data_IF_479374238696
#
_entry.id   IF_479374238696
#
_cell.length_a   1.000
_cell.length_b   1.000
_cell.length_c   1.000
_cell.angle_alpha   90.00
_cell.angle_beta   90.00
_cell.angle_gamma   90.00
#
_symmetry.space_group_name_H-M   'P 1'
#
loop_
_entity.id
_entity.type
_entity.pdbx_description
1 polymer ?
#
# COMPACT_ATOMS: atom_id res chain seq x y z
N UNK A 1 -5.92 -14.05 21.43
CA UNK A 1 -7.24 -14.34 20.80
C UNK A 1 -7.88 -15.50 21.54
N UNK A 2 -7.00 -16.72 21.66
CA UNK A 2 -7.54 -17.61 21.92
C UNK A 2 -7.54 -17.91 23.37
N UNK A 3 -6.33 -17.53 23.83
CA UNK A 3 -6.67 -17.67 25.84
C UNK A 3 -7.28 -16.51 26.27
N UNK A 4 -7.65 -15.52 25.92
CA UNK A 4 -9.09 -14.42 26.33
C UNK A 4 -10.32 -15.15 26.34
N UNK A 5 -10.85 -15.92 25.52
CA UNK A 5 -11.45 -16.84 25.41
C UNK A 5 -11.77 -17.72 26.14
N UNK A 6 -10.76 -18.85 26.51
CA UNK A 6 -11.34 -19.66 27.80
C UNK A 6 -11.06 -19.16 29.21
N UNK A 7 -10.96 -17.77 29.13
CA UNK A 7 -11.09 -17.54 30.67
C UNK A 7 -12.70 -16.59 30.83
N UNK A 8 -13.26 -16.68 29.84
CA UNK A 8 -14.42 -15.88 29.70
C UNK A 8 -15.32 -17.20 30.04
N UNK A 9 -15.55 -17.45 31.39
CA UNK A 9 -16.63 -18.90 31.64
C UNK A 9 -17.86 -18.60 30.81
N UNK A 10 -17.77 -20.18 30.36
CA UNK A 10 -19.54 -20.23 29.22
C UNK A 10 -20.09 -19.45 29.91
N UNK A 11 -20.59 -18.55 30.48
CA UNK A 11 -22.28 -18.28 30.39
C UNK A 11 -23.38 -17.84 28.87
N UNK A 12 -24.29 -18.06 29.57
CA UNK A 12 -25.38 -18.42 28.58
C UNK A 12 -25.61 -17.28 27.34
N UNK A 13 -24.73 -16.10 27.16
CA UNK A 13 -25.12 -14.82 26.41
C UNK A 13 -24.42 -14.57 25.43
N UNK A 14 -22.69 -15.05 25.47
CA UNK A 14 -21.96 -14.59 24.55
C UNK A 14 -20.98 -15.51 23.85
N UNK A 15 -21.65 -14.82 22.65
CA UNK A 15 -20.62 -15.08 21.10
C UNK A 15 -20.40 -16.63 20.87
N UNK A 16 -21.45 -17.17 20.08
CA UNK A 16 -21.56 -18.10 18.91
C UNK A 16 -20.66 -17.82 17.87
N UNK A 17 -19.42 -18.37 17.54
CA UNK A 17 -18.39 -18.40 16.69
C UNK A 17 -18.69 -19.41 15.44
N UNK A 18 -19.80 -19.49 14.86
CA UNK A 18 -19.72 -20.93 14.29
C UNK A 18 -18.62 -20.72 12.98
N UNK A 19 -18.02 -21.61 12.91
CA UNK A 19 -17.14 -22.08 11.89
C UNK A 19 -17.84 -22.62 10.63
N UNK A 20 -18.37 -21.60 9.99
CA UNK A 20 -18.92 -22.00 8.67
C UNK A 20 -17.97 -22.40 7.78
N UNK A 21 -17.44 -23.96 7.43
CA UNK A 21 -16.63 -24.39 6.88
C UNK A 21 -16.71 -25.69 6.59
N UNK A 22 -16.50 -27.15 6.07
CA UNK A 22 -16.40 -28.36 5.60
C UNK A 22 -15.40 -28.28 6.62
N UNK A 23 -15.51 -29.46 7.63
CA UNK A 23 -14.59 -29.61 8.68
C UNK A 23 -13.26 -30.78 7.98
N UNK A 24 -13.70 -31.01 6.59
CA UNK A 24 -12.59 -31.85 5.92
C UNK A 24 -11.51 -30.95 4.99
N UNK A 25 -12.16 -29.78 5.00
CA UNK A 25 -11.26 -28.90 4.36
C UNK A 25 -10.13 -28.68 4.96
N UNK A 26 -9.16 -28.82 4.76
CA UNK A 26 -7.53 -28.45 5.25
C UNK A 26 -7.54 -26.91 4.76
N UNK A 27 -6.29 -26.32 5.89
CA UNK A 27 -6.26 -24.48 4.72
C UNK A 27 -4.68 -24.83 4.48
N UNK A 28 -4.75 -24.01 2.77
CA UNK A 28 -3.36 -24.09 2.47
C UNK A 28 -2.33 -23.71 3.29
N UNK A 29 -2.14 -24.12 3.50
CA UNK A 29 -0.42 -23.57 4.11
C UNK A 29 0.95 -23.64 3.62
N UNK A 30 1.46 -22.66 3.53
CA UNK A 30 2.52 -22.29 2.26
C UNK A 30 3.37 -23.91 2.95
N UNK A 31 4.07 -24.63 1.40
CA UNK A 31 4.60 -25.43 1.73
C UNK A 31 6.01 -25.23 2.15
N UNK A 32 6.55 -24.21 2.20
CA UNK A 32 8.40 -24.22 3.19
C UNK A 32 8.22 -22.92 3.95
N UNK A 33 9.27 -23.01 4.76
CA UNK A 33 9.31 -22.10 6.34
C UNK A 33 10.68 -21.10 5.44
N UNK A 34 10.33 -20.38 6.23
CA UNK A 34 11.37 -19.13 6.23
C UNK A 34 11.71 -18.74 7.45
N UNK A 35 13.27 -18.30 7.49
CA UNK A 35 13.85 -18.22 8.74
C UNK A 35 14.89 -17.17 8.45
N UNK A 36 14.87 -15.72 9.60
CA UNK A 36 15.76 -14.90 9.82
C UNK A 36 16.92 -15.82 10.02
N UNK A 37 18.17 -15.42 8.99
CA UNK A 37 19.68 -15.89 8.96
C UNK A 37 20.23 -14.85 9.97
N UNK A 38 20.40 -13.57 9.18
CA UNK A 38 21.37 -12.52 10.45
C UNK A 38 20.21 -10.77 10.07
N UNK A 39 20.92 -10.37 11.04
CA UNK A 39 20.38 -8.73 11.39
C UNK A 39 21.89 -7.93 11.25
N UNK A 40 21.81 -6.88 10.73
CA UNK A 40 23.09 -6.37 10.20
C UNK A 40 24.18 -7.44 9.68
N UNK A 41 24.13 -8.23 9.48
CA UNK A 41 25.52 -9.12 9.10
C UNK A 41 25.89 -10.09 10.50
N UNK A 42 24.78 -10.01 11.60
CA UNK A 42 25.20 -10.74 12.68
C UNK A 42 24.53 -12.06 13.08
N UNK A 43 24.42 -13.14 13.22
CA UNK A 43 23.93 -14.06 13.61
C UNK A 43 23.25 -14.11 14.17
N UNK A 44 21.76 -14.20 14.38
CA UNK A 44 20.94 -14.10 15.65
C UNK A 44 21.13 -15.49 16.36
N UNK A 45 21.68 -14.92 17.57
CA UNK A 45 21.71 -15.81 19.08
C UNK A 45 20.23 -15.88 19.97
N UNK A 46 19.80 -17.04 20.36
CA UNK A 46 19.04 -16.89 21.55
C UNK A 46 19.52 -16.22 22.56
N UNK A 47 20.57 -15.82 23.02
CA UNK A 47 21.41 -15.60 24.09
C UNK A 47 21.76 -14.00 24.49
N UNK A 48 21.50 -13.61 23.13
CA UNK A 48 21.64 -12.01 22.76
C UNK A 48 20.69 -11.27 21.93
N UNK A 49 19.83 -11.17 22.26
CA UNK A 49 18.66 -10.51 21.60
C UNK A 49 19.42 -8.68 20.98
N UNK A 50 19.43 -8.76 19.78
CA UNK A 50 19.78 -7.46 19.61
C UNK A 50 18.18 -6.77 19.44
N UNK A 51 18.74 -5.13 19.42
CA UNK A 51 17.50 -3.92 19.92
C UNK A 51 17.98 -3.44 18.18
N UNK A 52 16.71 -3.28 17.60
CA UNK A 52 16.67 -2.25 16.71
C UNK A 52 15.83 -0.88 17.71
N UNK A 53 16.93 0.21 17.18
CA UNK A 53 16.93 1.53 17.61
C UNK A 53 16.19 2.36 16.79
N UNK A 54 15.78 3.75 17.46
CA UNK A 54 15.13 4.67 16.40
C UNK A 54 16.28 4.78 15.40
N UNK A 55 15.88 5.55 14.31
CA UNK A 55 16.24 5.89 13.01
C UNK A 55 17.81 4.64 12.80
N UNK A 56 17.82 3.65 13.43
CA UNK A 56 19.07 2.84 12.67
C UNK A 56 18.23 1.99 11.45
N UNK A 57 19.50 2.20 10.32
CA UNK A 57 19.17 1.51 9.09
C UNK A 57 19.76 0.25 9.85
N UNK A 58 18.81 -0.65 9.24
CA UNK A 58 18.36 -2.47 9.61
C UNK A 58 18.29 -3.37 8.51
N UNK A 59 19.64 -4.13 8.29
CA UNK A 59 19.80 -5.02 6.92
C UNK A 59 19.04 -6.43 7.91
N UNK A 60 18.15 -7.01 7.26
CA UNK A 60 17.54 -8.37 7.79
C UNK A 60 18.02 -9.13 6.42
N UNK A 61 18.36 -10.27 6.83
CA UNK A 61 18.63 -11.69 5.98
C UNK A 61 18.48 -12.94 6.26
N UNK A 62 17.53 -13.73 5.25
CA UNK A 62 16.79 -14.68 5.32
C UNK A 62 17.20 -15.69 4.24
N UNK A 63 16.79 -17.28 4.45
CA UNK A 63 16.28 -17.96 3.78
C UNK A 63 15.62 -18.83 3.94
N UNK A 64 14.95 -18.95 2.86
CA UNK A 64 13.80 -20.09 1.96
C UNK A 64 14.05 -21.76 2.80
N UNK A 65 13.54 -22.92 3.13
CA UNK A 65 13.94 -24.18 3.36
C UNK A 65 13.16 -25.01 3.65
N UNK A 66 13.07 -26.07 3.22
CA UNK A 66 12.31 -27.19 3.04
C UNK A 66 11.82 -27.81 5.03
N UNK A 67 10.73 -28.60 5.06
CA UNK A 67 10.54 -29.16 6.36
C UNK A 67 11.94 -29.63 7.23
N UNK A 68 13.15 -30.01 6.25
CA UNK A 68 14.27 -30.58 7.33
C UNK A 68 15.20 -29.27 7.59
N UNK A 69 14.91 -28.17 7.13
CA UNK A 69 15.44 -27.20 7.25
C UNK A 69 16.48 -26.82 6.35
N UNK A 70 16.77 -27.37 4.76
CA UNK A 70 17.69 -27.27 3.82
C UNK A 70 17.40 -26.57 2.95
N UNK A 71 18.14 -25.81 2.56
CA UNK A 71 18.07 -24.12 1.79
C UNK A 71 17.59 -24.52 0.51
N UNK A 72 16.53 -24.38 -0.04
CA UNK A 72 16.19 -24.21 -1.45
C UNK A 72 17.27 -23.35 -2.30
N UNK A 73 17.82 -24.07 -2.81
CA UNK A 73 18.88 -23.01 -3.93
C UNK A 73 18.46 -22.71 -5.17
N UNK A 74 17.32 -23.05 -5.90
CA UNK A 74 16.47 -23.43 -6.61
C UNK A 74 15.43 -22.26 -6.54
N UNK A 75 14.94 -21.63 -5.40
CA UNK A 75 13.56 -20.89 -5.15
C UNK A 75 14.21 -19.71 -5.73
N UNK A 76 12.77 -18.75 -6.39
CA UNK A 76 13.42 -17.61 -7.18
C UNK A 76 12.20 -17.09 -6.80
N UNK A 77 12.24 -16.22 -6.86
CA UNK A 77 10.80 -15.06 -6.16
C UNK A 77 10.52 -13.62 -5.35
N UNK A 78 9.76 -13.25 -4.83
CA UNK A 78 9.31 -12.36 -3.87
C UNK A 78 8.73 -12.68 -2.37
N UNK A 79 9.93 -12.40 -1.63
CA UNK A 79 9.24 -12.32 -0.43
C UNK A 79 8.93 -10.77 0.14
N UNK A 80 7.45 -11.09 0.67
CA UNK A 80 7.06 -10.12 1.37
C UNK A 80 6.89 -10.16 2.82
N UNK A 81 7.64 -8.70 3.59
CA UNK A 81 8.05 -8.53 4.58
C UNK A 81 7.28 -7.32 5.65
N UNK A 82 7.02 -7.53 6.66
CA UNK A 82 5.83 -6.68 7.43
C UNK A 82 7.09 -7.38 8.98
N UNK A 83 7.97 -5.91 9.12
CA UNK A 83 7.80 -5.42 10.62
C UNK A 83 7.29 -4.91 11.41
N UNK A 84 6.94 -5.19 12.40
CA UNK A 84 5.50 -5.04 13.43
C UNK A 84 6.89 -4.33 14.70
N UNK A 85 6.05 -3.15 15.14
CA UNK A 85 6.77 -2.59 16.39
C UNK A 85 6.27 -3.98 17.67
N UNK A 86 6.61 -3.57 18.93
CA UNK A 86 6.37 -4.39 19.94
C UNK A 86 4.70 -4.67 20.26
N UNK A 87 4.20 -5.05 21.29
CA UNK A 87 2.75 -5.02 21.18
C UNK A 87 1.96 -4.41 22.17
N UNK A 88 1.22 -3.65 22.09
CA UNK A 88 1.03 -2.37 22.58
C UNK A 88 -0.50 -3.17 23.65
N UNK A 89 -0.69 -2.87 24.99
CA UNK A 89 -1.78 -2.95 25.64
C UNK A 89 -2.77 -2.23 25.37
N UNK A 90 -3.88 -2.04 24.57
CA UNK A 90 -5.09 -1.89 24.25
C UNK A 90 -6.28 -1.64 25.23
N UNK A 91 -6.68 -0.57 25.87
CA UNK A 91 -7.71 -0.69 26.63
C UNK A 91 -8.73 -0.16 26.12
N UNK A 92 -9.55 -1.08 25.93
CA UNK A 92 -11.58 -0.92 25.13
C UNK A 92 -11.88 0.12 25.82
N UNK A 93 -12.85 0.89 25.89
CA UNK A 93 -14.02 2.38 26.30
C UNK A 93 -15.00 1.11 27.05
N UNK A 94 -15.17 1.91 28.16
CA UNK A 94 -16.60 1.59 28.67
C UNK A 94 -17.64 2.33 28.53
N UNK A 95 -18.08 2.10 27.44
CA UNK A 95 -19.61 2.75 26.39
C UNK A 95 -20.82 2.11 27.55
N UNK A 96 -20.68 1.12 28.04
CA UNK A 96 -21.84 1.07 29.20
C UNK A 96 -21.49 0.51 30.23
N UNK A 97 -22.15 0.07 31.51
CA UNK A 97 -21.63 -0.57 33.20
C UNK A 97 -21.60 -1.72 33.02
N UNK A 98 -22.19 -2.01 31.96
CA UNK A 98 -22.01 -3.84 31.43
C UNK A 98 -20.89 -4.30 30.85
N UNK A 99 -20.28 -2.96 29.85
CA UNK A 99 -19.24 -3.59 29.12
C UNK A 99 -17.58 -3.25 30.30
N UNK A 100 -17.73 -2.99 31.23
CA UNK A 100 -16.67 -3.07 32.69
C UNK A 100 -16.38 -4.69 32.53
N UNK A 101 -14.95 -4.76 32.75
CA UNK A 101 -14.26 -5.71 33.06
C UNK A 101 -15.14 -6.06 34.55
N UNK A 102 -15.26 -5.62 35.35
CA UNK A 102 -15.64 -5.37 36.57
C UNK A 102 -14.92 -4.00 37.37
N UNK A 103 -16.44 -3.55 38.56
CA UNK A 103 -15.97 -2.32 39.46
C UNK A 103 -15.36 -2.32 40.45
N UNK A 104 -14.19 -1.55 40.54
CA UNK A 104 -13.64 -1.68 42.03
C UNK A 104 -13.70 -1.23 42.91
N UNK A 105 -13.54 -1.55 44.53
CA UNK A 105 -13.94 -1.25 45.78
C UNK A 105 -14.26 0.26 46.12
N UNK A 106 -13.88 1.16 44.88
CA UNK A 106 -14.09 2.57 44.87
C UNK A 106 -15.45 2.77 44.39
N UNK A 107 -15.97 1.94 43.22
CA UNK A 107 -16.90 2.17 42.56
C UNK A 107 -16.93 2.41 40.92
N UNK A 108 -15.68 2.92 40.56
CA UNK A 108 -15.24 2.78 39.19
C UNK A 108 -14.87 1.73 38.33
N UNK A 109 -16.12 1.95 37.40
CA UNK A 109 -15.82 0.74 36.34
C UNK A 109 -14.26 0.52 35.35
N UNK A 110 -13.94 -0.82 35.44
CA UNK A 110 -12.56 -1.14 34.97
C UNK A 110 -12.80 -1.18 33.63
N UNK A 111 -12.17 -0.82 32.04
CA UNK A 111 -12.15 -1.38 30.96
C UNK A 111 -11.61 -2.79 30.49
N UNK A 112 -11.82 -3.60 29.96
CA UNK A 112 -11.39 -4.76 29.32
C UNK A 112 -10.09 -4.36 28.73
N UNK A 113 -8.94 -5.07 28.73
CA UNK A 113 -7.99 -4.51 28.14
C UNK A 113 -7.69 -5.97 27.23
N UNK A 114 -6.92 -5.81 26.40
CA UNK A 114 -6.27 -6.90 25.35
C UNK A 114 -4.52 -6.23 24.93
N UNK A 115 -4.30 -7.59 24.43
CA UNK A 115 -2.60 -7.05 23.84
C UNK A 115 -2.52 -7.24 21.57
N UNK A 116 -2.52 -5.50 21.16
CA UNK A 116 -2.65 -6.19 20.02
C UNK A 116 -0.80 -5.73 19.21
N UNK A 117 -0.89 -5.97 18.19
CA UNK A 117 0.81 -5.68 17.67
C UNK A 117 -0.05 -5.51 16.49
N UNK A 118 -0.02 -4.01 15.80
CA UNK A 118 -0.47 -3.62 14.73
C UNK A 118 0.39 -2.23 13.54
N UNK A 119 1.18 -1.79 15.00
CA UNK A 119 1.73 -1.02 14.40
C UNK A 119 3.58 -1.58 13.48
N UNK A 120 3.30 -0.82 11.95
CA UNK A 120 4.21 -1.57 11.46
C UNK A 120 5.61 -0.16 10.98
N UNK A 121 6.37 -0.92 11.40
CA UNK A 121 7.74 -0.14 11.14
C UNK A 121 8.22 0.02 9.74
N UNK A 122 8.16 -1.36 9.06
CA UNK A 122 8.47 -1.23 7.58
C UNK A 122 7.33 -2.39 6.85
N UNK A 123 7.06 -1.87 5.63
CA UNK A 123 5.97 -3.00 4.52
C UNK A 123 6.76 -2.85 3.33
N UNK A 124 7.51 -4.31 3.00
CA UNK A 124 7.71 -4.06 1.45
C UNK A 124 8.30 -6.07 0.77
N UNK A 125 8.74 -5.38 -0.26
CA UNK A 125 9.28 -6.69 -0.83
C UNK A 125 10.59 -6.61 -1.57
N UNK A 126 11.50 -8.08 -0.92
CA UNK A 126 12.29 -8.11 -1.32
C UNK A 126 12.82 -9.58 -2.52
N UNK A 127 13.46 -9.39 -3.82
CA UNK A 127 14.03 -10.72 -4.41
C UNK A 127 14.41 -12.00 -3.46
N UNK A 128 14.51 -12.83 -3.89
CA UNK A 128 14.94 -14.14 -3.59
C UNK A 128 15.64 -14.84 -4.50
N UNK A 129 16.79 -15.08 -4.32
CA UNK A 129 17.47 -15.54 -5.13
C UNK A 129 18.16 -16.62 -4.71
N UNK A 130 18.12 -17.89 -4.98
CA UNK A 130 18.51 -19.47 -4.64
C UNK A 130 18.31 -19.35 -3.14
N UNK A 131 17.32 -19.30 -3.10
CA UNK A 131 16.15 -19.41 -1.67
C UNK A 131 17.47 -18.17 -0.66
N UNK A 132 17.56 -17.19 -0.72
CA UNK A 132 17.99 -16.22 0.08
C UNK A 132 17.83 -14.90 -0.45
N UNK A 133 17.59 -14.52 0.67
CA UNK A 133 17.21 -13.13 0.65
C UNK A 133 17.53 -11.47 1.41
N UNK A 134 17.63 -10.75 1.20
CA UNK A 134 17.87 -9.45 2.05
C UNK A 134 17.28 -7.92 1.72
N UNK A 135 16.75 -7.37 2.94
CA UNK A 135 16.33 -6.42 2.71
C UNK A 135 16.67 -5.43 3.56
N UNK A 136 16.76 -4.18 3.71
CA UNK A 136 17.31 -2.81 4.06
C UNK A 136 16.07 -2.31 4.73
N UNK A 137 16.14 -1.42 5.91
CA UNK A 137 15.07 -0.28 6.29
C UNK A 137 15.44 0.48 7.19
N UNK A 138 15.04 1.87 7.25
CA UNK A 138 15.19 2.88 8.56
C UNK A 138 13.94 2.63 9.54
N UNK A 139 14.64 2.24 10.95
CA UNK A 139 13.68 2.21 11.93
C UNK A 139 12.75 3.63 11.83
N UNK A 140 11.54 3.83 12.09
CA UNK A 140 11.11 4.89 12.68
C UNK A 140 11.43 5.79 13.77
N UNK A 141 11.45 7.11 13.42
CA UNK A 141 11.68 7.85 14.74
C UNK A 141 11.05 7.90 15.77
N UNK A 142 9.87 7.58 15.62
CA UNK A 142 8.13 7.53 16.15
C UNK A 142 8.33 6.51 17.41
N UNK A 143 8.69 5.16 17.32
CA UNK A 143 9.19 4.01 18.35
C UNK A 143 9.13 4.27 19.37
N UNK A 144 8.53 3.55 20.74
CA UNK A 144 8.80 3.46 21.70
C UNK A 144 10.10 3.44 22.35
N UNK A 145 10.61 4.37 23.56
CA UNK A 145 11.42 4.17 24.15
C UNK A 145 12.17 2.94 24.77
N UNK A 146 11.24 2.55 25.58
CA UNK A 146 11.76 1.07 26.06
C UNK A 146 11.47 -0.05 25.11
N UNK A 147 12.35 -0.96 25.11
CA UNK A 147 12.47 -2.05 24.48
C UNK A 147 11.04 -2.84 25.23
N UNK A 148 10.62 -3.43 23.74
CA UNK A 148 10.12 -4.53 23.49
C UNK A 148 10.15 -5.96 22.55
N UNK A 149 9.30 -7.08 22.93
CA UNK A 149 9.49 -7.89 21.55
C UNK A 149 8.88 -7.44 20.30
N UNK A 150 9.76 -7.40 19.39
CA UNK A 150 8.74 -7.09 17.57
C UNK A 150 8.82 -8.54 17.19
N UNK A 151 8.00 -8.29 15.98
CA UNK A 151 8.04 -9.34 15.39
C UNK A 151 7.99 -9.49 14.02
N UNK A 152 8.87 -10.14 13.21
CA UNK A 152 8.65 -9.77 11.68
C UNK A 152 7.81 -10.75 11.05
N UNK A 153 6.92 -10.48 10.51
CA UNK A 153 6.03 -11.71 9.11
C UNK A 153 7.09 -11.71 7.67
N UNK A 154 7.02 -13.12 7.38
CA UNK A 154 7.02 -13.31 5.96
C UNK A 154 6.06 -14.03 5.35
N UNK A 155 5.91 -14.00 4.09
CA UNK A 155 5.54 -14.80 2.63
C UNK A 155 6.35 -14.81 1.29
N UNK A 156 6.65 -15.89 1.06
CA UNK A 156 7.46 -15.67 0.03
C UNK A 156 6.65 -16.43 -0.86
N UNK A 157 6.06 -16.46 -2.18
CA UNK A 157 6.20 -17.04 -3.85
C UNK A 157 6.97 -16.70 -5.29
N UNK A 158 7.35 -18.22 -5.66
CA UNK A 158 8.22 -18.49 -6.94
C UNK A 158 6.73 -18.12 -8.00
N UNK A 159 5.31 -18.11 -7.84
CA UNK A 159 4.67 -18.60 -8.69
C UNK A 159 3.76 -20.04 -9.07
N UNK A 160 4.81 -20.84 -8.06
CA UNK A 160 4.49 -21.74 -8.08
C UNK A 160 4.39 -22.83 -6.41
N UNK A 161 5.20 -22.18 -5.82
CA UNK A 161 5.35 -22.81 -4.19
C UNK A 161 5.24 -21.13 -3.60
N UNK A 162 5.03 -21.63 -2.01
CA UNK A 162 4.58 -20.76 -0.87
C UNK A 162 5.80 -21.26 0.05
N UNK A 163 6.07 -20.07 0.62
CA UNK A 163 7.45 -19.97 1.88
C UNK A 163 6.21 -19.29 3.21
N UNK A 164 6.37 -19.31 4.36
CA UNK A 164 6.10 -18.60 5.31
C UNK A 164 7.02 -18.40 6.58
N UNK A 165 7.08 -17.66 7.23
CA UNK A 165 7.78 -17.49 8.59
C UNK A 165 8.16 -16.54 9.39
N UNK A 166 8.46 -16.56 10.80
CA UNK A 166 8.33 -15.10 11.69
C UNK A 166 9.13 -15.43 11.91
N UNK A 167 9.80 -13.80 12.53
CA UNK A 167 11.06 -13.77 13.57
C UNK A 167 10.04 -13.19 14.75
N UNK A 168 11.09 -13.56 15.89
CA UNK A 168 10.42 -12.54 17.07
C UNK A 168 11.63 -12.45 18.29
N UNK A 169 12.92 -13.32 17.90
CA UNK A 169 14.12 -13.06 18.97
C UNK A 169 14.79 -11.38 18.60
N UNK A 170 14.13 -10.48 18.22
CA UNK A 170 14.71 -9.17 18.30
C UNK A 170 13.62 -7.98 19.05
N UNK A 171 14.41 -7.55 19.24
CA UNK A 171 13.60 -6.08 20.41
C UNK A 171 13.63 -5.46 19.63
N UNK A 172 12.60 -4.21 20.26
CA UNK A 172 12.26 -2.76 19.02
C UNK A 172 12.39 -1.93 20.20
N UNK A 173 13.04 -0.46 20.21
CA UNK A 173 12.91 0.23 21.11
C UNK A 173 14.17 0.80 21.27
N UNK A 174 14.16 2.42 22.26
CA UNK A 174 15.59 2.75 22.36
C UNK A 174 15.71 4.55 21.57
N UNK A 175 16.59 5.16 22.41
CA UNK A 175 16.74 6.47 21.63
C UNK A 175 17.61 6.29 20.42
N UNK A 176 17.17 7.04 19.39
CA UNK A 176 18.20 7.78 18.59
C UNK A 176 19.49 7.57 18.60
N UNK A 177 20.36 6.61 18.09
CA UNK A 177 21.89 6.47 18.25
C UNK A 177 22.20 7.39 17.10
N UNK A 178 22.13 7.88 16.23
CA UNK A 178 22.96 9.19 15.55
C UNK A 178 22.11 9.89 14.61
N UNK A 179 22.39 11.12 14.71
CA UNK A 179 22.12 12.21 13.71
C UNK A 179 22.04 11.80 12.23
N UNK A 180 21.06 10.84 11.58
CA UNK A 180 20.90 11.43 10.07
C UNK A 180 19.86 12.47 10.10
N UNK A 181 20.55 13.29 9.34
CA UNK A 181 20.14 14.71 9.01
C UNK A 181 19.05 14.62 7.91
N UNK A 182 18.06 14.67 7.57
CA UNK A 182 17.05 14.79 6.68
C UNK A 182 16.12 15.58 7.20
N UNK A 183 16.37 16.94 5.86
CA UNK A 183 15.06 17.67 6.76
C UNK A 183 14.15 17.75 5.25
N UNK A 184 14.35 17.26 4.45
CA UNK A 184 13.17 17.16 3.49
C UNK A 184 11.95 16.11 3.17
N UNK A 185 10.77 16.84 3.22
CA UNK A 185 9.67 15.56 3.19
C UNK A 185 9.41 14.96 1.55
N UNK A 186 9.04 14.00 1.81
CA UNK A 186 9.04 12.99 0.39
C UNK A 186 8.12 13.75 -0.50
N UNK A 187 9.09 13.18 -1.78
CA UNK A 187 8.28 13.66 -2.95
C UNK A 187 7.29 12.70 -3.20
N UNK A 188 6.26 13.58 -3.47
CA UNK A 188 4.52 12.97 -3.93
C UNK A 188 4.00 13.61 -5.44
N UNK A 189 3.39 12.20 -5.72
CA UNK A 189 3.34 11.96 -7.22
C UNK A 189 1.99 11.70 -7.03
N UNK A 190 0.31 11.99 -7.40
CA UNK A 190 -0.69 11.69 -7.09
C UNK A 190 -1.39 11.69 -8.74
N UNK A 191 -2.05 10.33 -8.81
CA UNK A 191 -3.05 10.38 -10.23
C UNK A 191 -4.06 8.98 -10.13
N UNK A 192 -4.79 9.28 -10.68
CA UNK A 192 -6.28 8.49 -10.70
C UNK A 192 -6.10 7.27 -12.02
N UNK A 193 -5.73 5.91 -11.06
CA UNK A 193 -5.99 4.48 -12.71
C UNK A 193 -4.84 4.27 -12.86
N UNK A 194 -3.75 5.26 -13.42
CA UNK A 194 -2.68 5.31 -13.90
C UNK A 194 -2.11 6.51 -14.11
N UNK A 195 -0.69 6.59 -14.28
CA UNK A 195 0.45 7.38 -14.08
C UNK A 195 0.22 8.10 -14.81
N UNK A 196 -0.14 8.15 -16.25
CA UNK A 196 -0.42 9.22 -17.20
C UNK A 196 -1.69 10.07 -17.14
N UNK A 197 -2.34 9.73 -15.44
CA UNK A 197 -3.50 10.54 -15.43
C UNK A 197 -2.68 12.40 -15.43
N UNK A 198 -3.49 13.60 -15.88
CA UNK A 198 -3.09 14.69 -15.66
C UNK A 198 -4.15 15.07 -14.58
N UNK A 199 -3.45 16.30 -14.15
CA UNK A 199 -4.69 17.02 -12.89
C UNK A 199 -5.90 17.75 -13.60
N UNK A 200 -7.01 17.60 -13.55
CA UNK A 200 -8.02 18.58 -13.90
C UNK A 200 -8.94 17.40 -15.06
N UNK A 201 -8.18 16.11 -14.75
CA UNK A 201 -8.56 14.93 -16.15
C UNK A 201 -10.14 14.72 -15.78
N UNK A 202 -10.53 13.31 -16.52
CA UNK A 202 -11.68 13.04 -16.06
C UNK A 202 -11.57 11.61 -15.56
N UNK A 203 -12.36 11.10 -14.79
CA UNK A 203 -12.44 10.04 -14.02
C UNK A 203 -14.02 9.40 -13.80
N UNK A 204 -13.86 8.18 -13.35
CA UNK A 204 -15.46 7.57 -13.11
C UNK A 204 -15.34 7.68 -11.17
N UNK A 205 -17.06 7.47 -11.35
CA UNK A 205 -17.34 7.16 -9.64
C UNK A 205 -16.26 6.78 -8.70
N UNK A 206 -15.62 5.30 -9.25
CA UNK A 206 -14.57 4.23 -8.55
C UNK A 206 -13.84 3.93 -9.00
N UNK A 207 -12.59 5.41 -8.78
CA UNK A 207 -11.22 4.97 -9.48
C UNK A 207 -10.23 4.12 -8.62
N UNK A 208 -8.89 3.92 -8.76
CA UNK A 208 -8.01 4.05 -8.14
C UNK A 208 -7.07 5.47 -7.76
N UNK A 209 -6.78 5.98 -6.52
CA UNK A 209 -6.18 6.92 -6.43
C UNK A 209 -4.98 6.28 -6.12
N UNK A 210 -3.83 6.48 -7.25
CA UNK A 210 -2.62 6.22 -6.19
C UNK A 210 -1.66 7.04 -6.78
N UNK A 211 -0.98 6.97 -5.58
CA UNK A 211 0.26 7.98 -4.84
C UNK A 211 1.87 7.03 -4.80
N UNK A 212 2.29 7.80 -5.76
CA UNK A 212 3.86 7.74 -5.60
C UNK A 212 4.60 8.12 -4.45
N UNK A 213 5.72 7.46 -3.83
CA UNK A 213 6.62 8.09 -2.94
C UNK A 213 7.74 8.53 -2.79
N UNK A 214 8.59 8.90 -2.64
CA UNK A 214 10.26 8.66 -2.54
C UNK A 214 10.81 9.72 -1.73
N UNK A 215 11.44 9.00 -0.81
CA UNK A 215 12.28 10.31 0.44
C UNK A 215 13.34 9.47 0.51
N UNK A 216 14.46 10.25 1.19
CA UNK A 216 15.91 9.36 1.07
C UNK A 216 15.93 8.61 2.48
N UNK A 217 15.21 8.91 3.75
CA UNK A 217 15.28 8.21 4.88
C UNK A 217 14.02 7.72 4.63
N UNK A 218 13.13 7.41 3.67
CA UNK A 218 11.75 6.58 3.42
C UNK A 218 10.51 6.88 4.34
N UNK A 219 9.61 6.38 4.07
CA UNK A 219 8.44 6.38 4.11
C UNK A 219 7.61 6.36 5.92
N UNK A 220 7.28 7.34 6.24
CA UNK A 220 6.86 6.55 8.06
C UNK A 220 5.01 6.30 7.46
N UNK A 221 5.22 4.91 8.13
CA UNK A 221 3.63 4.20 8.07
C UNK A 221 3.56 3.56 9.61
N UNK A 222 4.09 4.21 10.17
CA UNK A 222 3.91 3.04 11.64
C UNK A 222 2.43 3.83 12.69
N UNK A 223 2.11 4.74 12.30
CA UNK A 223 0.83 5.44 13.03
C UNK A 223 1.53 5.39 14.41
N UNK A 224 2.50 5.57 14.85
CA UNK A 224 2.96 5.40 15.78
C UNK A 224 2.93 7.04 16.27
N UNK A 225 3.30 7.60 15.36
CA UNK A 225 3.92 9.35 16.10
C UNK A 225 2.16 9.92 15.72
N UNK A 226 2.02 10.62 16.75
CA UNK A 226 1.07 11.62 17.09
C UNK A 226 0.27 11.92 15.42
N UNK A 227 -0.50 11.86 14.47
CA UNK A 227 -0.43 13.22 13.68
C UNK A 227 0.60 12.65 12.47
N UNK A 228 1.39 11.33 12.60
CA UNK A 228 2.37 11.36 11.24
C UNK A 228 1.39 10.01 10.59
N UNK A 229 0.19 10.17 10.42
CA UNK A 229 -0.59 9.31 9.40
C UNK A 229 0.16 9.54 8.01
N UNK A 230 -0.26 8.97 6.45
CA UNK A 230 -0.43 9.22 5.83
C UNK A 230 -1.81 9.32 5.48
N UNK A 231 -2.10 10.78 5.18
CA UNK A 231 -3.73 11.09 5.01
C UNK A 231 -4.20 11.55 3.67
N UNK A 232 -5.37 11.05 3.44
CA UNK A 232 -6.21 12.01 1.89
C UNK A 232 -7.19 12.64 2.51
N UNK A 233 -7.51 13.61 1.62
CA UNK A 233 -8.23 14.73 2.34
C UNK A 233 -9.41 15.04 1.12
N UNK A 234 -10.85 14.45 1.00
CA UNK A 234 -11.62 14.23 -0.33
C UNK A 234 -12.00 15.35 0.05
N UNK A 235 -12.64 16.28 -1.03
CA UNK A 235 -13.47 17.37 -1.43
C UNK A 235 -13.12 18.83 0.43
N UNK A 236 -12.45 18.29 0.42
CA UNK A 236 -12.05 19.36 1.78
C UNK A 236 -12.49 18.92 2.89
N UNK A 237 -13.24 17.39 3.12
CA UNK A 237 -13.57 17.08 4.08
C UNK A 237 -12.58 16.70 5.21
N UNK A 238 -12.23 17.81 5.96
CA UNK A 238 -11.52 17.20 6.62
C UNK A 238 -11.59 16.56 8.51
N UNK A 239 -13.02 16.85 8.32
CA UNK A 239 -13.19 16.15 9.46
C UNK A 239 -13.60 13.89 8.90
N UNK A 240 -13.44 13.78 7.78
CA UNK A 240 -13.48 12.57 7.87
C UNK A 240 -12.63 12.08 6.83
N UNK A 241 -10.61 12.04 7.25
CA UNK A 241 -10.21 11.56 6.28
C UNK A 241 -9.38 10.70 6.41
N UNK A 242 -8.90 9.72 5.33
CA UNK A 242 -8.87 8.56 4.78
C UNK A 242 -7.15 8.67 5.22
N UNK A 243 -7.10 7.25 5.94
CA UNK A 243 -5.72 7.04 6.36
C UNK A 243 -5.38 5.83 5.60
N UNK A 244 -4.47 6.08 4.99
CA UNK A 244 -3.53 5.45 3.91
C UNK A 244 -2.28 3.93 4.18
N UNK A 245 -2.30 4.28 5.51
CA UNK A 245 -0.92 3.94 6.16
C UNK A 245 -0.91 2.06 5.57
N UNK A 246 -1.91 1.86 5.99
CA UNK A 246 -2.10 0.43 5.62
C UNK A 246 -2.50 0.15 3.97
N UNK A 247 -1.98 0.44 2.78
CA UNK A 247 -1.84 0.79 1.77
C UNK A 247 -0.82 1.00 0.68
N UNK A 248 0.35 1.55 1.67
CA UNK A 248 1.67 1.63 1.66
C UNK A 248 2.67 0.50 1.23
N UNK A 249 2.90 0.23 0.21
CA UNK A 249 4.28 -0.74 -0.07
C UNK A 249 5.20 -0.32 -0.67
N UNK A 250 6.43 -0.55 0.20
CA UNK A 250 7.62 0.14 -0.54
C UNK A 250 7.83 -1.05 -1.99
N UNK A 251 8.94 -0.28 -2.92
CA UNK A 251 9.56 -1.15 -4.34
C UNK A 251 10.17 -2.04 -4.04
N UNK A 252 10.06 -3.37 -4.44
CA UNK A 252 11.09 -4.03 -4.60
C UNK A 252 12.48 -3.71 -4.50
N UNK A 253 13.15 -4.12 -3.31
CA UNK A 253 14.46 -4.15 -2.82
C UNK A 253 14.60 -2.86 -2.52
N UNK A 254 13.68 -1.82 -2.19
CA UNK A 254 13.59 -0.71 -1.77
C UNK A 254 12.78 0.00 -0.68
N UNK A 255 13.48 0.41 0.25
CA UNK A 255 13.10 1.68 1.24
C UNK A 255 12.70 2.59 1.26
N UNK A 256 13.27 3.55 0.04
CA UNK A 256 13.29 4.94 -0.01
C UNK A 256 12.15 5.17 -0.96
N UNK A 257 11.62 4.13 -1.60
CA UNK A 257 10.24 4.66 -3.07
C UNK A 257 9.54 3.34 -2.42
N UNK A 258 7.94 3.74 -2.59
CA UNK A 258 6.98 3.03 -2.62
C UNK A 258 5.57 3.71 -3.39
N UNK A 259 4.84 2.85 -2.84
CA UNK A 259 2.95 3.26 -3.73
C UNK A 259 2.28 2.81 -2.70
N UNK A 260 1.04 3.98 -3.01
CA UNK A 260 -0.25 3.54 -2.32
C UNK A 260 -0.97 3.52 -3.49
N UNK A 261 -1.98 2.32 -3.46
CA UNK A 261 -3.26 2.52 -3.77
C UNK A 261 -4.38 2.34 -3.43
N UNK A 262 -5.48 3.25 -3.48
CA UNK A 262 -6.66 3.54 -2.64
C UNK A 262 -7.83 3.51 -3.15
N UNK A 263 -8.55 2.31 -3.15
CA UNK A 263 -10.11 2.00 -3.83
C UNK A 263 -10.68 3.29 -3.65
N UNK A 264 -11.08 4.54 -4.06
CA UNK A 264 -12.09 5.63 -3.92
C UNK A 264 -13.94 4.86 -4.13
N UNK A 265 -14.68 5.18 -3.78
CA UNK A 265 -16.18 4.60 -4.31
C UNK A 265 -17.26 5.48 -4.02
N UNK A 266 -18.58 5.14 -5.30
CA UNK A 266 -19.01 6.32 -5.02
C UNK A 266 -19.11 7.66 -4.93
N UNK A 267 -18.51 8.45 -5.99
CA UNK A 267 -17.93 9.45 -5.97
C UNK A 267 -18.98 10.51 -6.67
N UNK A 268 -19.61 11.37 -6.27
CA UNK A 268 -20.44 11.66 -6.96
C UNK A 268 -20.38 12.63 -8.22
N UNK A 269 -21.16 13.06 -9.12
CA UNK A 269 -20.77 13.48 -10.49
C UNK A 269 -20.23 15.07 -10.38
N UNK A 270 -19.57 15.38 -10.86
CA UNK A 270 -18.49 16.84 -10.92
C UNK A 270 -17.52 17.13 -10.41
N UNK A 271 -16.76 18.35 -10.17
CA UNK A 271 -15.31 18.53 -9.80
C UNK A 271 -15.28 17.98 -8.45
N UNK A 272 -13.66 17.38 -8.38
CA UNK A 272 -13.67 16.84 -6.57
C UNK A 272 -12.19 17.58 -6.92
N UNK A 273 -12.09 17.24 -5.77
CA UNK A 273 -10.51 17.43 -5.02
C UNK A 273 -9.67 16.56 -3.97
N UNK A 274 -8.83 16.59 -3.96
CA UNK A 274 -7.82 15.13 -3.11
C UNK A 274 -6.85 16.06 -2.81
N UNK A 275 -6.47 16.27 -1.70
CA UNK A 275 -5.58 16.50 -1.64
C UNK A 275 -4.70 15.28 -0.19
N UNK A 276 -3.22 15.32 -0.26
CA UNK A 276 -2.38 13.99 0.37
C UNK A 276 -1.54 14.80 1.25
N UNK A 277 -1.53 14.30 3.02
CA UNK A 277 -0.03 14.39 3.41
C UNK A 277 0.75 13.34 3.91
N UNK A 278 2.13 13.41 3.36
CA UNK A 278 2.81 12.18 3.90
C UNK A 278 4.13 12.78 4.91
N UNK A 279 4.43 11.70 5.70
CA UNK A 279 5.88 11.65 6.22
C UNK A 279 6.78 10.91 6.10
N UNK A 280 7.75 11.69 6.25
CA UNK A 280 9.56 10.84 5.97
C UNK A 280 9.21 9.68 7.68
N UNK A 281 10.95 9.14 7.68
CA UNK A 281 10.99 8.66 8.91
C UNK A 281 11.28 9.40 9.95
N UNK A 282 11.99 10.30 9.76
CA UNK A 282 12.21 11.69 10.58
C UNK A 282 11.65 12.70 10.79
N UNK A 283 10.07 12.79 10.75
CA UNK A 283 9.22 13.14 10.45
C UNK A 283 9.10 14.88 9.84
N UNK A 284 9.68 14.84 8.88
CA UNK A 284 9.51 15.84 7.40
C UNK A 284 8.08 15.60 7.03
N UNK A 285 7.51 16.32 6.56
CA UNK A 285 5.97 16.03 6.11
C UNK A 285 6.21 17.12 4.17
N UNK A 286 5.37 16.03 3.98
CA UNK A 286 5.06 16.69 2.17
C UNK A 286 3.45 16.62 2.24
N UNK A 287 2.83 17.74 1.24
CA UNK A 287 1.29 17.28 0.62
C UNK A 287 1.99 18.03 -0.98
N UNK A 288 0.21 16.87 -1.33
CA UNK A 288 0.67 17.51 -3.10
C UNK A 288 -1.13 17.20 -3.27
N UNK A 289 -1.58 17.75 -4.00
CA UNK A 289 -2.95 18.04 -4.97
C UNK A 289 -3.26 17.41 -5.58
N UNK A 290 -4.60 17.25 -5.97
CA UNK A 290 -4.78 16.31 -7.07
C UNK A 290 -6.67 16.54 -7.37
N UNK A 291 -6.64 17.56 -8.63
CA UNK A 291 -8.39 18.16 -9.32
C UNK A 291 -9.09 17.18 -10.34
N UNK A 292 -9.81 16.34 -10.26
CA UNK A 292 -10.34 15.45 -11.39
C UNK A 292 -11.57 16.00 -11.42
N UNK A 293 -12.50 15.28 -12.20
CA UNK A 293 -13.89 15.38 -12.69
C UNK A 293 -14.50 13.99 -13.08
N UNK A 294 -15.52 13.59 -11.97
CA UNK A 294 -16.08 12.46 -12.17
C UNK A 294 -17.52 12.58 -13.19
N UNK A 295 -17.40 11.44 -14.29
CA UNK A 295 -18.24 11.51 -15.33
C UNK A 295 -18.76 10.13 -14.66
N UNK A 296 -20.08 10.09 -15.17
CA UNK A 296 -21.38 8.81 -15.01
C UNK A 296 -20.15 7.77 -15.74
N UNK A 297 -20.08 6.31 -15.48
CA UNK A 297 -19.81 5.45 -16.27
C UNK A 297 -20.87 4.61 -17.33
N UNK A 298 -22.14 5.42 -17.20
CA UNK A 298 -23.04 5.00 -17.78
C UNK A 298 -23.43 5.65 -19.22
N UNK A 299 -22.52 6.51 -19.15
CA UNK A 299 -22.29 7.47 -20.54
C UNK A 299 -21.08 7.47 -20.57
N UNK A 300 -20.14 7.34 -21.87
CA UNK A 300 -19.42 7.35 -22.45
C UNK A 300 -19.32 9.05 -22.77
N UNK A 301 -17.75 9.53 -21.86
CA UNK A 301 -17.58 10.89 -22.08
C UNK A 301 -16.46 11.44 -22.72
N UNK A 302 -16.28 12.14 -23.40
CA UNK A 302 -15.03 12.42 -23.85
C UNK A 302 -14.48 13.38 -23.84
N UNK A 303 -13.34 13.74 -23.48
CA UNK A 303 -13.13 15.56 -22.93
C UNK A 303 -11.83 15.08 -23.81
N UNK A 304 -10.43 16.39 -23.78
CA UNK A 304 -9.74 16.96 -24.80
C UNK A 304 -9.23 16.24 -25.91
N UNK A 305 -9.90 16.22 -26.53
CA UNK A 305 -10.14 15.37 -28.27
C UNK A 305 -8.95 16.54 -29.08
N UNK A 306 -7.80 15.90 -29.49
CA UNK A 306 -6.73 16.55 -29.43
C UNK A 306 -5.91 15.90 -30.52
N UNK A 307 -4.81 16.64 -31.45
CA UNK A 307 -3.79 15.91 -32.31
C UNK A 307 -2.76 16.57 -31.89
N UNK A 308 -1.50 15.66 -31.63
CA UNK A 308 -0.50 16.34 -31.36
C UNK A 308 0.55 15.54 -32.55
N UNK A 309 1.62 16.49 -32.51
CA UNK A 309 1.87 17.83 -33.26
C UNK A 309 0.45 18.18 -34.32
N UNK A 310 0.19 19.79 -33.92
CA UNK A 310 -0.33 20.24 -34.24
C UNK A 310 -0.31 21.89 -34.70
N UNK A 311 0.16 22.28 -35.88
CA UNK A 311 0.14 21.56 -37.30
C UNK A 311 1.41 20.23 -37.31
N UNK A 312 1.45 19.18 -37.95
CA UNK A 312 1.84 18.49 -38.57
C UNK A 312 3.16 18.41 -40.01
N UNK A 313 3.81 17.85 -40.00
CA UNK A 313 4.41 17.83 -41.22
C UNK A 313 4.37 16.48 -42.02
N UNK A 314 4.76 15.37 -41.11
CA UNK A 314 4.61 13.94 -41.57
C UNK A 314 3.75 12.73 -41.21
N UNK A 315 3.31 13.20 -40.16
CA UNK A 315 2.76 12.63 -38.89
C UNK A 315 1.80 13.53 -37.54
N UNK A 316 0.85 12.60 -37.16
CA UNK A 316 0.32 13.20 -35.71
C UNK A 316 -0.24 11.81 -34.89
N UNK A 317 -0.48 12.43 -34.06
CA UNK A 317 -1.30 11.39 -33.17
C UNK A 317 -2.62 12.18 -32.40
N UNK A 318 -3.64 11.41 -32.39
CA UNK A 318 -4.71 11.55 -31.97
C UNK A 318 -5.29 11.25 -30.11
N UNK A 319 -5.53 12.04 -29.47
CA UNK A 319 -5.45 11.92 -27.91
C UNK A 319 -6.84 12.31 -27.85
N UNK A 320 -7.41 11.48 -26.38
CA UNK A 320 -8.52 11.92 -25.58
C UNK A 320 -8.54 11.74 -24.29
N UNK A 321 -9.44 12.08 -23.49
CA UNK A 321 -9.66 11.79 -22.09
C UNK A 321 -11.22 11.29 -22.29
N UNK A 322 -11.48 10.01 -21.65
CA UNK A 322 -12.76 9.10 -21.26
C UNK A 322 -12.98 8.62 -19.66
N UNK A 323 -13.99 8.75 -19.58
CA UNK A 323 -14.62 7.75 -18.27
C UNK A 323 -14.51 6.10 -17.97
N UNK A 324 -14.33 5.61 -19.30
CA UNK A 324 -14.46 4.22 -19.39
C UNK A 324 -13.42 3.33 -19.21
N UNK A 325 -12.85 2.71 -17.86
CA UNK A 325 -11.56 1.82 -18.10
C UNK A 325 -11.95 0.64 -17.74
N UNK A 326 -10.58 -0.65 -18.19
CA UNK A 326 -10.81 -1.54 -18.49
C UNK A 326 -12.08 -2.05 -19.14
N UNK A 327 -12.05 -1.24 -20.45
CA UNK A 327 -13.05 -1.79 -21.06
C UNK A 327 -12.55 -1.47 -22.46
N UNK A 328 -13.05 -2.29 -23.71
CA UNK A 328 -12.23 -1.91 -25.39
C UNK A 328 -13.45 -1.04 -26.03
N UNK A 329 -12.71 -0.05 -25.97
CA UNK A 329 -13.64 0.84 -26.72
C UNK A 329 -13.53 0.73 -28.71
N UNK A 330 -14.26 0.65 -29.18
CA UNK A 330 -13.98 0.95 -30.56
C UNK A 330 -13.59 2.47 -31.16
N UNK A 331 -12.86 2.76 -31.29
CA UNK A 331 -12.78 4.25 -31.62
C UNK A 331 -12.55 4.36 -33.32
N UNK A 332 -13.33 5.24 -34.02
CA UNK A 332 -13.62 5.76 -34.95
C UNK A 332 -13.54 7.25 -35.39
N UNK A 333 -11.88 7.83 -35.76
CA UNK A 333 -12.12 8.96 -36.42
C UNK A 333 -11.78 9.28 -37.79
N UNK A 334 -12.95 10.41 -38.11
CA UNK A 334 -12.88 10.81 -39.10
C UNK A 334 -12.12 12.07 -39.88
N UNK A 335 -11.38 12.30 -40.51
CA UNK A 335 -10.56 13.26 -40.76
C UNK A 335 -11.65 13.78 -42.45
N UNK A 336 -11.63 14.80 -42.18
CA UNK A 336 -12.51 15.91 -43.16
C UNK A 336 -11.59 16.65 -43.32
N UNK A 337 -11.96 17.45 -44.89
CA UNK A 337 -11.51 18.99 -45.26
C UNK A 337 -11.99 19.49 -44.96
N UNK A 338 -12.25 20.99 -44.54
CA UNK A 338 -12.86 22.32 -44.71
C UNK A 338 -14.27 21.93 -45.27
N UNK A 339 -14.37 22.05 -46.36
CA UNK A 339 -15.47 21.30 -46.93
C UNK A 339 -16.41 20.30 -46.65
N UNK A 340 -16.04 19.56 -45.58
CA UNK A 340 -16.61 18.78 -45.28
C UNK A 340 -16.54 17.18 -46.02
N UNK A 341 -15.73 16.83 -47.02
CA UNK A 341 -15.33 15.93 -47.88
C UNK A 341 -14.13 15.13 -47.05
N UNK A 342 -14.65 13.49 -47.03
CA UNK A 342 -13.64 12.97 -46.09
C UNK A 342 -12.66 12.20 -46.97
N UNK A 343 -11.32 12.35 -45.65
CA UNK A 343 -9.65 12.25 -46.13
C UNK A 343 -9.84 10.54 -46.14
N UNK A 344 -9.72 10.62 -44.61
CA UNK A 344 -9.35 9.24 -43.52
C UNK A 344 -10.27 8.78 -43.06
N UNK A 345 -11.01 7.46 -42.81
CA UNK A 345 -11.28 6.67 -41.80
C UNK A 345 -10.17 5.91 -40.86
N UNK A 346 -9.78 6.18 -39.76
CA UNK A 346 -9.43 5.34 -38.63
C UNK A 346 -10.02 4.74 -38.09
N UNK A 347 -9.72 3.09 -37.48
CA UNK A 347 -10.70 2.63 -37.32
C UNK A 347 -9.69 1.76 -36.25
N UNK A 348 -9.43 1.80 -34.66
CA UNK A 348 -8.93 1.36 -33.52
C UNK A 348 -9.36 0.46 -32.91
N UNK A 349 -9.36 -0.70 -31.97
CA UNK A 349 -10.11 -0.95 -30.89
C UNK A 349 -8.36 -1.02 -29.80
N UNK A 350 -8.80 0.33 -28.68
CA UNK A 350 -8.29 0.95 -28.15
C UNK A 350 -8.16 -0.16 -26.74
N UNK A 351 -7.26 -0.76 -26.05
CA UNK A 351 -7.85 -1.07 -24.85
C UNK A 351 -7.05 -0.09 -23.71
N UNK A 352 -8.10 0.00 -22.69
CA UNK A 352 -7.59 1.15 -22.02
C UNK A 352 -7.87 0.81 -20.69
N UNK A 353 -6.15 0.76 -19.76
CA UNK A 353 -5.93 0.57 -18.50
C UNK A 353 -6.28 2.36 -17.64
N UNK A 354 -6.29 3.27 -18.54
CA UNK A 354 -6.17 5.04 -17.42
C UNK A 354 -7.58 5.01 -18.48
N UNK A 355 -7.54 6.40 -17.69
CA UNK A 355 -8.41 7.64 -18.48
C UNK A 355 -7.97 8.14 -19.24
N UNK A 356 -7.14 7.97 -20.39
CA UNK A 356 -6.66 8.39 -21.37
C UNK A 356 -5.88 7.93 -22.36
N UNK A 357 -6.34 7.99 -23.37
CA UNK A 357 -5.50 7.16 -24.50
C UNK A 357 -4.73 6.69 -25.25
N UNK A 358 -3.72 5.88 -25.44
CA UNK A 358 -2.44 5.75 -26.08
C UNK A 358 -2.61 6.43 -27.42
N UNK A 359 -1.82 7.50 -27.87
CA UNK A 359 -2.16 7.67 -29.66
C UNK A 359 -2.35 7.16 -30.39
N UNK A 360 -3.22 7.84 -31.36
CA UNK A 360 -3.85 7.11 -32.53
C UNK A 360 -3.19 7.38 -34.12
N UNK A 361 -2.15 6.49 -34.23
CA UNK A 361 -1.29 7.54 -35.31
C UNK A 361 -2.17 7.48 -36.64
N UNK A 362 -1.29 8.74 -36.91
CA UNK A 362 -2.04 9.04 -38.92
C UNK A 362 -1.11 9.75 -39.45
N UNK A 363 -0.42 9.30 -40.90
CA UNK A 363 0.81 9.47 -41.56
C UNK A 363 -0.05 10.84 -42.39
N UNK A 364 -0.78 11.53 -42.17
CA UNK A 364 -1.31 12.78 -43.22
C UNK A 364 -1.94 12.26 -44.85
N UNK A 365 -1.85 10.82 -45.09
CA UNK A 365 -2.48 10.32 -46.34
C UNK A 365 -3.96 10.31 -46.10
N UNK A 366 -4.40 10.26 -47.47
CA UNK A 366 -5.45 10.26 -47.48
C UNK A 366 -6.16 8.40 -47.66
N UNK A 367 -6.74 8.21 -47.63
CA UNK A 367 -7.54 6.63 -47.92
C UNK A 367 -6.90 5.75 -49.04
N UNK A 368 -6.51 6.73 -50.10
CA UNK A 368 -5.81 5.67 -51.56
C UNK A 368 -3.87 5.93 -50.99
N UNK A 369 -3.53 6.48 -50.54
CA UNK A 369 -1.80 6.64 -49.97
C UNK A 369 -1.99 8.21 -50.64
#
# INVERSE_FOLDING_TARGET
>A
IRETKARLGQNFTYANFHLLGDPALTLHYPQYQILTSAVNGKTLSVSSRDTLGALQKVSISGKIVNTEGTILNQYNGLVYTTVFDREKKINCLVNTPESALYVDTLGSFMPFSFVSQKNVLYRGKAQVKNGLFSFNFIVPKDIAIDAGPGKISYYATDGISDASGSEQRLMVGGKPVANLNDNTGPRLQLFMNDINFVNGGITHSNPILGVLLEDSSGINTSGNGIGHDIVAILDYEKNKPLVLNDYYEADVDRYQSGQIRYPLTNLKEGSHHISIKAWDIQNNSSEAELDFIVAQNSVLALKHVLNYPNPFTNQTQFYFEHNQVCNQLEVQIHVLTISGRLVKTLREDVSLQGFRSEGISWDGRDEFG
#
